data_IF_805421232508
#
_entry.id   IF_805421232508
#
_cell.length_a   1.000
_cell.length_b   1.000
_cell.length_c   1.000
_cell.angle_alpha   90.00
_cell.angle_beta   90.00
_cell.angle_gamma   90.00
#
_symmetry.space_group_name_H-M   'P 1'
#
loop_
_entity.id
_entity.type
_entity.pdbx_description
1 polymer ?
#
# COMPACT_ATOMS: atom_id res chain seq x y z
N UNK A 1 0.60 -11.92 -15.92
CA UNK A 1 -0.05 -11.14 -15.71
C UNK A 1 0.11 -9.76 -14.98
N UNK A 2 -0.78 -8.58 -14.94
CA UNK A 2 -0.50 -7.25 -14.69
C UNK A 2 -0.02 -7.19 -13.50
N UNK A 3 -0.82 -7.91 -12.34
CA UNK A 3 -0.24 -7.93 -10.82
C UNK A 3 0.62 -8.62 -10.17
N UNK A 4 1.14 -9.74 -11.35
CA UNK A 4 3.07 -9.75 -11.34
C UNK A 4 3.58 -8.92 -11.25
N UNK A 5 3.59 -8.14 -12.72
CA UNK A 5 4.73 -7.37 -12.87
C UNK A 5 4.77 -6.44 -11.66
N UNK A 6 3.46 -5.64 -10.98
CA UNK A 6 3.37 -4.37 -10.39
C UNK A 6 4.00 -5.36 -9.03
N UNK A 7 3.88 -6.55 -8.63
CA UNK A 7 4.46 -7.43 -7.48
C UNK A 7 6.46 -7.21 -7.64
N UNK A 8 6.67 -7.25 -8.78
CA UNK A 8 7.92 -7.55 -8.83
C UNK A 8 8.50 -6.21 -8.84
N UNK A 9 8.34 -5.20 -9.30
CA UNK A 9 8.45 -3.59 -9.75
C UNK A 9 8.72 -3.23 -7.35
N UNK A 10 7.60 -3.81 -7.15
CA UNK A 10 7.26 -3.66 -5.91
C UNK A 10 8.73 -3.91 -4.85
N UNK A 11 8.91 -5.20 -5.21
CA UNK A 11 9.94 -6.23 -4.46
C UNK A 11 11.60 -5.69 -4.76
N UNK A 12 11.41 -5.29 -6.27
CA UNK A 12 13.04 -5.03 -6.65
C UNK A 12 13.07 -3.38 -6.14
N UNK A 13 12.44 -2.64 -6.33
CA UNK A 13 12.29 -1.13 -6.29
C UNK A 13 12.07 -0.46 -4.80
N UNK A 14 10.62 -1.04 -4.39
CA UNK A 14 9.74 -0.10 -3.30
C UNK A 14 10.76 -0.96 -2.08
N UNK A 15 10.72 -2.17 -1.56
CA UNK A 15 10.70 -3.30 -0.39
C UNK A 15 12.32 -2.61 0.00
N UNK A 16 13.16 -2.39 -0.83
CA UNK A 16 14.22 -2.08 -0.46
C UNK A 16 14.61 -0.78 0.00
N UNK A 17 13.95 0.12 -0.18
CA UNK A 17 14.05 1.42 -0.23
C UNK A 17 12.58 1.80 1.36
N UNK A 18 11.58 0.90 1.45
CA UNK A 18 10.95 1.03 2.79
C UNK A 18 11.86 0.16 4.07
N UNK A 19 12.50 -0.53 3.44
CA UNK A 19 13.20 -1.27 4.32
C UNK A 19 14.01 -0.40 5.37
N UNK A 20 14.86 0.53 4.83
CA UNK A 20 15.39 1.31 5.05
C UNK A 20 14.85 2.24 6.23
N UNK A 21 13.21 2.72 6.06
CA UNK A 21 12.60 3.34 7.11
C UNK A 21 11.81 2.23 8.00
N UNK A 22 12.28 0.87 8.15
CA UNK A 22 11.74 0.42 9.44
C UNK A 22 9.93 0.07 8.93
N UNK A 23 9.63 0.12 7.15
CA UNK A 23 8.56 0.27 6.71
C UNK A 23 8.33 -1.35 5.70
N UNK A 24 7.17 -1.67 5.42
CA UNK A 24 6.79 -2.73 4.06
C UNK A 24 5.81 -1.80 3.31
N UNK A 25 5.84 -3.09 2.32
CA UNK A 25 4.24 -2.45 1.70
C UNK A 25 4.18 -3.81 0.95
N UNK A 26 2.97 -3.95 1.44
CA UNK A 26 1.70 -5.39 0.50
C UNK A 26 1.08 -5.07 -0.71
N UNK A 27 1.13 -5.47 -1.74
CA UNK A 27 0.37 -5.17 -2.87
C UNK A 27 -1.32 -6.27 -2.59
N UNK A 28 -2.66 -5.32 -2.70
CA UNK A 28 -3.56 -5.84 -2.50
C UNK A 28 -4.13 -6.34 -3.60
N UNK A 29 -4.52 -5.38 -4.79
CA UNK A 29 -5.09 -5.99 -5.54
C UNK A 29 -4.58 -4.89 -6.97
N UNK A 30 -4.79 -5.22 -8.27
CA UNK A 30 -4.30 -4.21 -9.38
C UNK A 30 -5.64 -4.53 -10.26
N UNK A 31 -6.49 -3.30 -10.02
CA UNK A 31 -7.46 -3.39 -11.17
C UNK A 31 -7.89 -2.13 -11.78
N UNK A 32 -8.30 -2.32 -13.66
CA UNK A 32 -8.36 -0.87 -14.46
C UNK A 32 -7.31 0.04 -14.24
N UNK A 33 -5.75 -0.29 -14.05
CA UNK A 33 -5.06 1.04 -14.10
C UNK A 33 -4.86 1.38 -12.21
N UNK A 34 -5.99 0.99 -11.37
CA UNK A 34 -5.59 1.22 -10.28
C UNK A 34 -4.98 0.10 -9.22
N UNK A 35 -3.91 0.69 -8.66
CA UNK A 35 -3.00 -0.57 -7.97
C UNK A 35 -3.67 -0.34 -6.25
N UNK A 36 -4.06 -1.17 -5.51
CA UNK A 36 -4.19 -0.91 -4.14
C UNK A 36 -3.35 -1.35 -3.43
N UNK A 37 -2.87 -1.05 -2.55
CA UNK A 37 -1.22 -1.28 -1.50
C UNK A 37 -2.08 -1.07 -0.02
N UNK A 38 -1.27 -1.71 0.89
CA UNK A 38 -1.20 -1.95 2.32
C UNK A 38 0.38 -0.99 2.62
N UNK A 39 0.14 -0.40 3.62
CA UNK A 39 1.56 0.24 3.96
C UNK A 39 1.62 -0.82 5.50
N UNK A 40 2.98 -1.65 5.68
CA UNK A 40 3.38 -2.18 7.03
C UNK A 40 4.41 -1.44 7.46
N UNK A 41 4.14 -1.43 8.57
CA UNK A 41 5.57 -1.29 9.54
C UNK A 41 5.44 0.24 10.55
N UNK A 42 6.58 0.68 10.80
CA UNK A 42 6.16 1.93 11.25
C UNK A 42 5.82 3.08 10.63
N UNK A 43 5.87 2.63 9.35
CA UNK A 43 5.03 4.07 7.94
C UNK A 43 3.82 3.93 8.10
N UNK A 44 2.94 2.49 9.15
CA UNK A 44 1.63 3.17 9.12
C UNK A 44 0.94 3.62 9.70
N UNK A 45 1.36 3.92 10.33
CA UNK A 45 0.75 4.90 11.88
C UNK A 45 1.11 6.54 11.88
N UNK A 46 2.14 6.64 10.56
CA UNK A 46 2.59 8.68 10.78
C UNK A 46 1.76 9.30 9.65
N UNK A 47 0.41 10.09 10.34
CA UNK A 47 -0.33 10.69 9.10
C UNK A 47 0.24 11.66 8.25
N UNK A 48 1.40 12.14 8.18
CA UNK A 48 2.28 12.88 7.19
C UNK A 48 3.01 12.13 6.23
N UNK A 49 3.32 10.84 6.63
CA UNK A 49 4.30 9.45 5.76
C UNK A 49 3.20 9.23 4.62
N UNK A 50 2.05 9.27 4.68
CA UNK A 50 1.23 9.00 3.59
C UNK A 50 0.57 9.15 2.55
N UNK A 51 0.97 10.69 2.62
CA UNK A 51 1.15 11.61 1.04
C UNK A 51 2.32 10.95 0.44
N UNK A 52 3.43 11.05 1.02
CA UNK A 52 4.78 11.11 0.46
C UNK A 52 5.27 9.79 0.21
N UNK A 53 4.77 9.06 1.00
CA UNK A 53 5.38 7.89 0.23
C UNK A 53 4.20 7.16 -0.84
N UNK A 54 3.05 7.59 -0.60
CA UNK A 54 2.29 6.99 -1.66
C UNK A 54 2.48 7.84 -3.07
N UNK A 55 3.05 9.21 -3.38
CA UNK A 55 3.26 9.77 -4.24
C UNK A 55 4.28 9.04 -4.92
N UNK A 56 5.76 8.69 -3.96
CA UNK A 56 6.79 8.41 -4.17
C UNK A 56 6.55 6.90 -5.35
N UNK A 57 5.85 6.06 -4.41
CA UNK A 57 5.20 4.42 -5.10
C UNK A 57 4.58 4.82 -6.25
N UNK A 58 3.50 5.74 -6.44
CA UNK A 58 3.09 5.87 -7.63
C UNK A 58 3.59 6.30 -9.24
N UNK A 59 4.76 7.42 -8.57
CA UNK A 59 5.82 8.12 -9.80
C UNK A 59 6.55 6.80 -10.11
N UNK A 60 7.22 5.96 -8.97
CA UNK A 60 8.11 4.97 -9.56
C UNK A 60 6.91 3.97 -10.41
N UNK A 61 5.88 3.54 -9.79
CA UNK A 61 5.27 2.35 -10.65
C UNK A 61 4.81 2.76 -12.19
N UNK A 62 4.31 4.68 -12.31
CA UNK A 62 4.34 5.13 -13.40
C UNK A 62 5.46 5.07 -14.56
N UNK A 63 6.29 5.02 -13.85
CA UNK A 63 7.15 5.37 -14.85
C UNK A 63 8.27 4.28 -15.52
N UNK A 64 7.56 2.72 -14.72
CA UNK A 64 7.75 1.38 -15.54
C UNK A 64 6.43 1.16 -16.39
N UNK A 65 5.73 1.40 -15.18
CA UNK A 65 3.86 0.84 -16.17
C UNK A 65 2.91 1.80 -16.14
N UNK A 66 3.18 2.68 -17.50
CA UNK A 66 2.51 4.17 -17.40
C UNK A 66 1.26 3.83 -17.99
N UNK A 67 0.66 2.27 -17.56
CA UNK A 67 -0.67 1.92 -17.93
C UNK A 67 -1.46 2.30 -16.42
N UNK A 68 -0.54 1.70 -15.24
CA UNK A 68 -1.34 2.84 -13.55
C UNK A 68 -1.45 4.26 -13.93
N UNK A 69 -2.68 4.19 -13.58
CA UNK A 69 -3.54 5.44 -13.35
C UNK A 69 -3.60 6.04 -11.87
N UNK A 70 -3.30 5.21 -11.22
CA UNK A 70 -3.55 5.35 -9.66
C UNK A 70 -3.00 4.82 -8.72
N UNK A 71 -2.62 4.90 -7.58
CA UNK A 71 -2.36 4.13 -6.40
C UNK A 71 -2.97 4.26 -5.26
N UNK A 72 -3.54 3.80 -4.48
CA UNK A 72 -4.04 3.94 -3.13
C UNK A 72 -3.81 3.66 -2.36
N UNK A 73 -3.29 3.84 -0.78
CA UNK A 73 -3.20 3.35 0.56
C UNK A 73 -4.31 2.83 1.22
N UNK A 74 -4.50 1.44 1.11
CA UNK A 74 -5.46 1.37 1.70
C UNK A 74 -5.21 1.18 3.54
N UNK A 75 -5.77 1.71 3.74
CA UNK A 75 -5.59 1.95 5.86
C UNK A 75 -7.25 1.05 6.17
N UNK A 76 -7.06 -0.14 6.37
CA UNK A 76 -8.08 -0.86 6.92
C UNK A 76 -7.25 -1.47 8.47
N UNK A 77 -8.16 -1.55 9.11
CA UNK A 77 -8.31 -1.81 10.71
C UNK A 77 -8.71 -3.22 10.60
N UNK A 78 -7.83 -4.18 10.59
CA UNK A 78 -8.11 -5.90 10.39
C UNK A 78 -9.91 -5.77 10.79
N UNK A 79 -10.59 -6.84 10.15
CA UNK A 79 -11.70 -7.01 10.15
C UNK A 79 -12.11 -7.55 11.37
N UNK A 80 -11.62 -8.35 12.05
CA UNK A 80 -11.27 -8.91 13.30
C UNK A 80 -11.39 -7.63 14.42
N UNK A 81 -10.59 -6.34 14.00
CA UNK A 81 -10.50 -5.37 15.07
C UNK A 81 -12.31 -4.75 15.20
N UNK A 82 -12.61 -4.96 13.71
CA UNK A 82 -14.17 -4.42 13.90
C UNK A 82 -14.97 -4.74 14.19
N UNK A 83 -14.86 -6.48 13.85
CA UNK A 83 -15.32 -7.23 14.96
C UNK A 83 -15.52 -6.52 16.02
N UNK A 84 -13.76 -6.90 16.69
CA UNK A 84 -14.48 -6.45 18.22
C UNK A 84 -14.61 -4.68 18.90
N UNK A 85 -14.76 -4.25 17.92
CA UNK A 85 -15.29 -2.76 17.79
C UNK A 85 -16.67 -2.94 17.83
N UNK A 86 -17.21 -3.35 16.78
CA UNK A 86 -18.79 -4.06 16.66
C UNK A 86 -19.37 -4.28 18.16
N UNK A 87 -18.52 -5.37 18.39
CA UNK A 87 -18.70 -6.14 19.75
C UNK A 87 -18.85 -5.14 20.82
N UNK A 88 -18.13 -4.06 21.37
CA UNK A 88 -18.18 -3.52 22.13
C UNK A 88 -19.11 -2.38 22.29
N UNK A 89 -19.64 -1.64 20.85
CA UNK A 89 -20.64 -0.40 20.84
C UNK A 89 -21.47 -1.16 20.96
N UNK A 90 -22.40 -2.33 20.41
CA UNK A 90 -23.79 -2.65 20.37
C UNK A 90 -23.90 -3.82 21.84
N UNK A 91 -23.37 -3.01 23.14
CA UNK A 91 -23.45 -3.43 24.36
C UNK A 91 -24.32 -3.05 25.07
#
# INVERSE_FOLDING_TARGET
MMFERVEKLIEEKIRPYMQGHSGDVKLLSVENGVVSIRLLGQCSGCPSAKYTVEDVIEASLKEELPEIKQVIVEQGVSEELLQMARKILNR
#
